data_IF_318363705535
#
_entry.id   IF_318363705535
#
_cell.length_a   1.000
_cell.length_b   1.000
_cell.length_c   1.000
_cell.angle_alpha   90.00
_cell.angle_beta   90.00
_cell.angle_gamma   90.00
#
_symmetry.space_group_name_H-M   'P 1'
#
loop_
_entity.id
_entity.type
_entity.pdbx_description
1 polymer ?
#
# COMPACT_ATOMS: atom_id res chain seq x y z
N UNK A 1 -8.16 23.92 8.35
CA UNK A 1 -8.02 22.38 8.77
C UNK A 1 -8.89 21.72 9.04
N UNK A 2 -8.80 20.54 9.82
CA UNK A 2 -9.94 19.35 10.29
C UNK A 2 -9.31 18.65 11.04
N UNK A 3 -9.30 18.55 12.07
CA UNK A 3 -8.95 17.92 13.31
C UNK A 3 -9.34 16.28 12.99
N UNK A 4 -8.73 15.47 12.73
CA UNK A 4 -9.14 14.13 11.96
C UNK A 4 -9.23 13.33 14.08
N UNK A 5 -8.71 13.67 14.83
CA UNK A 5 -9.31 12.88 15.97
C UNK A 5 -10.56 12.88 16.50
N UNK A 6 -11.27 14.59 15.77
CA UNK A 6 -12.97 14.29 16.18
C UNK A 6 -13.75 13.40 15.72
N UNK A 7 -13.14 12.47 14.42
CA UNK A 7 -13.61 11.61 13.72
C UNK A 7 -13.35 10.35 13.90
N UNK A 8 -12.07 9.90 14.32
CA UNK A 8 -11.18 9.03 14.74
C UNK A 8 -10.79 8.78 15.95
N UNK A 9 -10.61 8.46 16.93
CA UNK A 9 -9.57 8.48 18.10
C UNK A 9 -7.81 8.24 17.62
N UNK A 10 -8.13 6.89 17.02
CA UNK A 10 -6.34 7.18 16.31
C UNK A 10 -5.44 7.87 15.65
N UNK A 11 -6.14 8.99 15.20
CA UNK A 11 -5.50 10.14 14.74
C UNK A 11 -5.62 11.38 15.37
N UNK A 12 -5.94 10.95 16.88
CA UNK A 12 -5.80 12.24 17.61
C UNK A 12 -4.66 12.81 17.26
N UNK A 13 -4.49 14.30 17.02
CA UNK A 13 -3.18 15.35 17.07
C UNK A 13 -2.72 15.01 15.28
N UNK A 14 -3.60 14.34 14.19
CA UNK A 14 -3.41 14.54 13.18
C UNK A 14 -4.33 15.36 12.43
N UNK A 15 -4.31 16.75 12.26
CA UNK A 15 -4.94 17.48 11.09
C UNK A 15 -4.85 17.55 9.53
N UNK A 16 -6.05 18.34 8.81
CA UNK A 16 -5.80 17.99 7.71
C UNK A 16 -5.94 19.40 6.65
N UNK A 17 -5.24 20.16 6.14
CA UNK A 17 -5.06 21.34 5.05
C UNK A 17 -6.08 20.55 3.81
N UNK A 18 -7.56 20.61 3.58
CA UNK A 18 -8.42 19.71 2.08
C UNK A 18 -7.50 20.56 1.08
N UNK A 19 -7.36 19.58 0.24
CA UNK A 19 -7.56 19.93 -1.13
C UNK A 19 -8.40 20.69 -1.93
N UNK A 20 -8.33 22.10 -1.87
CA UNK A 20 -9.29 22.70 -2.83
C UNK A 20 -9.44 22.63 -3.92
N UNK A 21 -10.36 21.86 -4.63
CA UNK A 21 -10.07 21.33 -6.21
C UNK A 21 -9.09 20.41 -6.36
N UNK A 22 -9.02 19.98 -7.93
CA UNK A 22 -7.65 18.83 -8.27
C UNK A 22 -6.30 19.90 -8.24
N UNK A 23 -6.62 21.02 -7.04
CA UNK A 23 -5.06 22.13 -7.70
C UNK A 23 -4.30 22.25 -6.38
N UNK A 24 -4.55 21.70 -6.01
CA UNK A 24 -3.69 21.47 -4.32
C UNK A 24 -3.54 20.25 -3.90
N UNK A 25 -2.59 19.70 -3.24
CA UNK A 25 -2.55 18.66 -2.24
C UNK A 25 -3.36 19.04 -1.01
N UNK A 26 -3.48 17.79 -0.14
CA UNK A 26 -3.88 17.79 0.78
C UNK A 26 -2.65 18.04 1.48
N UNK A 27 -2.67 18.58 3.05
CA UNK A 27 -1.34 18.97 4.24
C UNK A 27 -1.72 18.43 4.76
N UNK A 28 -0.79 17.45 5.73
CA UNK A 28 -1.22 16.86 6.82
C UNK A 28 -0.26 16.92 8.26
N UNK A 29 -1.27 17.81 9.42
CA UNK A 29 -0.28 18.91 10.30
C UNK A 29 -0.13 17.62 11.35
N UNK A 30 0.74 17.64 11.89
CA UNK A 30 0.90 16.71 12.79
C UNK A 30 2.15 17.26 14.25
N UNK A 31 2.19 16.82 15.53
CA UNK A 31 3.12 17.00 16.08
C UNK A 31 2.95 18.79 16.55
N UNK A 32 1.53 19.36 17.05
CA UNK A 32 1.09 20.61 17.69
C UNK A 32 1.41 21.23 16.40
N UNK A 33 1.48 21.22 15.03
CA UNK A 33 2.28 22.16 14.49
C UNK A 33 3.54 22.34 13.58
N UNK A 34 4.53 21.35 14.34
CA UNK A 34 5.51 21.33 13.93
C UNK A 34 6.29 20.59 12.78
N UNK A 35 5.14 19.59 12.76
CA UNK A 35 5.32 18.58 10.70
C UNK A 35 4.25 18.60 10.33
N UNK A 36 4.88 18.91 9.02
CA UNK A 36 4.18 19.13 8.04
C UNK A 36 4.25 18.01 7.14
N UNK A 37 3.57 16.74 6.74
CA UNK A 37 3.44 15.93 5.03
C UNK A 37 2.77 16.99 3.93
N UNK A 38 3.41 17.20 3.16
CA UNK A 38 3.90 17.93 1.69
C UNK A 38 3.68 19.51 2.35
N UNK A 39 3.61 20.39 0.86
CA UNK A 39 3.33 22.04 1.51
C UNK A 39 1.85 22.29 0.51
N UNK A 40 1.53 21.12 -0.01
CA UNK A 40 0.40 21.90 -1.19
C UNK A 40 1.23 22.79 -2.25
N UNK A 41 0.35 23.74 -2.80
CA UNK A 41 1.07 25.06 -3.32
C UNK A 41 0.19 26.38 -3.55
N UNK A 42 -0.73 26.48 -2.88
CA UNK A 42 -1.65 27.39 -2.21
C UNK A 42 -0.75 28.15 -0.83
N UNK A 43 -1.54 29.43 -0.60
CA UNK A 43 -1.37 30.29 0.85
C UNK A 43 -1.61 30.09 1.80
N UNK A 44 -2.87 28.97 1.89
CA UNK A 44 -4.17 28.82 2.25
C UNK A 44 -3.66 28.72 3.96
N UNK A 45 -2.84 27.49 4.00
CA UNK A 45 -1.80 26.67 5.13
C UNK A 45 -1.31 27.47 5.86
N UNK A 46 -0.84 29.05 5.55
CA UNK A 46 -0.10 29.93 6.25
C UNK A 46 -0.98 30.00 7.32
N UNK A 47 -1.88 30.61 6.40
CA UNK A 47 -2.95 31.63 7.35
C UNK A 47 -4.24 30.58 8.14
N UNK A 48 -3.75 29.09 7.56
CA UNK A 48 -4.90 28.11 8.82
C UNK A 48 -3.29 27.83 9.97
N UNK A 49 -2.64 27.60 9.68
CA UNK A 49 -1.15 27.72 10.98
C UNK A 49 -1.25 28.34 11.77
N UNK A 50 -1.45 29.57 11.34
CA UNK A 50 -1.72 31.51 12.14
C UNK A 50 -2.84 31.48 12.70
N UNK A 51 -4.38 31.10 12.47
CA UNK A 51 -5.50 31.07 13.14
C UNK A 51 -5.14 29.79 13.99
N UNK A 52 -4.52 29.25 13.91
CA UNK A 52 -4.47 27.31 14.94
C UNK A 52 -3.60 28.15 16.20
N UNK A 53 -2.04 28.22 15.31
CA UNK A 53 -1.27 28.13 16.60
C UNK A 53 -0.36 29.53 16.57
N UNK A 54 -0.40 30.46 17.89
CA UNK A 54 0.71 31.29 18.32
C UNK A 54 1.60 32.03 17.45
N UNK A 55 2.38 30.87 17.51
CA UNK A 55 3.52 30.97 16.67
C UNK A 55 3.28 31.41 14.86
N UNK A 56 2.20 30.42 15.02
CA UNK A 56 1.96 30.41 12.97
C UNK A 56 2.60 29.41 12.21
N UNK A 57 3.16 29.63 10.80
CA UNK A 57 4.22 29.10 9.96
C UNK A 57 5.57 28.56 11.20
N UNK A 58 5.53 29.80 11.41
CA UNK A 58 7.19 30.08 12.23
C UNK A 58 7.61 28.66 12.92
N UNK A 59 6.23 28.53 13.56
CA UNK A 59 7.03 26.88 14.48
C UNK A 59 7.12 25.73 13.72
N UNK A 60 7.05 25.65 12.25
CA UNK A 60 7.09 24.28 11.47
C UNK A 60 8.75 23.80 11.43
N UNK A 61 9.49 22.62 12.05
CA UNK A 61 10.63 22.54 11.77
C UNK A 61 10.64 21.50 11.38
N UNK A 62 9.96 20.33 10.93
CA UNK A 62 9.88 19.62 9.58
C UNK A 62 8.73 19.64 8.39
N UNK A 63 9.07 19.72 7.09
CA UNK A 63 8.76 19.83 6.38
C UNK A 63 8.85 17.93 5.41
N UNK A 64 7.63 17.26 5.29
CA UNK A 64 8.36 16.03 4.90
C UNK A 64 7.58 15.62 3.16
N UNK A 65 8.21 16.00 2.17
CA UNK A 65 7.65 15.66 0.95
C UNK A 65 7.17 14.19 0.40
N UNK A 66 6.28 14.37 -0.33
CA UNK A 66 6.39 12.53 -0.01
C UNK A 66 6.35 12.04 -1.75
N UNK A 67 6.26 13.02 -2.64
CA UNK A 67 6.81 13.01 -3.99
C UNK A 67 7.14 14.40 -4.73
N UNK A 68 7.31 14.78 -6.09
CA UNK A 68 8.21 15.65 -6.12
C UNK A 68 7.13 16.61 -7.49
N UNK A 69 5.72 16.40 -7.15
CA UNK A 69 4.56 16.54 -7.93
C UNK A 69 4.45 18.22 -7.72
N UNK A 70 4.20 19.06 -8.21
CA UNK A 70 3.89 20.63 -7.77
C UNK A 70 2.90 21.00 -6.59
N UNK A 71 1.77 20.88 -6.99
CA UNK A 71 0.64 20.76 -6.42
C UNK A 71 1.08 20.29 -4.91
N UNK A 72 2.30 19.54 -4.64
CA UNK A 72 2.80 19.00 -3.07
C UNK A 72 4.05 20.02 -2.74
N UNK A 73 4.96 20.19 -3.60
CA UNK A 73 6.20 21.21 -3.35
C UNK A 73 5.68 22.50 -3.22
N UNK A 74 4.90 22.79 -4.42
CA UNK A 74 4.65 24.68 -4.98
C UNK A 74 4.72 25.48 -3.49
N UNK A 75 4.15 25.03 -2.48
CA UNK A 75 4.03 25.88 -1.05
C UNK A 75 5.58 26.20 -0.60
N UNK A 76 6.49 24.82 -0.68
CA UNK A 76 7.56 24.82 0.09
C UNK A 76 8.71 25.84 0.22
N UNK A 77 8.96 27.24 -0.94
CA UNK A 77 9.55 28.30 -1.11
C UNK A 77 8.79 29.39 -0.05
N UNK A 78 7.82 29.30 -0.29
CA UNK A 78 6.94 30.00 0.73
C UNK A 78 6.94 29.67 2.36
N UNK A 79 6.76 28.62 2.53
CA UNK A 79 6.92 28.03 4.08
C UNK A 79 8.35 28.34 4.39
N UNK A 80 9.26 27.80 3.41
CA UNK A 80 10.87 28.22 4.00
C UNK A 80 10.91 29.29 4.25
N UNK A 81 10.51 30.64 4.11
CA UNK A 81 10.49 32.07 4.03
C UNK A 81 9.90 32.16 5.68
N UNK A 82 8.84 31.17 6.15
CA UNK A 82 8.10 31.66 7.59
C UNK A 82 8.74 31.03 8.65
N UNK A 83 9.66 29.63 8.07
CA UNK A 83 10.07 28.56 8.97
C UNK A 83 11.69 28.32 8.89
N UNK A 84 12.22 27.74 10.05
CA UNK A 84 13.60 27.16 9.64
C UNK A 84 13.57 25.85 9.94
N UNK A 85 12.55 24.93 8.55
CA UNK A 85 12.40 23.55 8.87
C UNK A 85 13.23 23.24 8.18
N UNK A 86 13.35 21.64 8.70
CA UNK A 86 14.26 20.82 7.57
C UNK A 86 13.42 20.42 6.49
N UNK A 87 13.84 20.12 5.27
CA UNK A 87 12.99 19.03 4.40
C UNK A 87 13.43 18.09 3.82
N UNK A 88 12.00 16.86 4.35
CA UNK A 88 12.71 15.49 4.20
C UNK A 88 11.79 14.77 3.15
N UNK A 89 12.60 14.12 2.21
CA UNK A 89 11.77 13.19 1.21
C UNK A 89 13.00 11.95 0.40
N UNK A 90 12.13 11.15 0.01
CA UNK A 90 13.22 9.87 -0.90
C UNK A 90 14.41 10.36 -1.32
N UNK A 91 15.60 10.09 -1.39
CA UNK A 91 17.01 10.21 -1.88
C UNK A 91 16.88 10.95 -3.27
N UNK A 92 16.02 10.28 -4.13
CA UNK A 92 15.80 10.19 -5.33
C UNK A 92 15.08 11.75 -6.04
N UNK A 93 13.98 11.83 -5.02
CA UNK A 93 13.44 12.63 -5.32
C UNK A 93 13.73 14.11 -5.52
N UNK A 94 14.50 14.20 -4.62
CA UNK A 94 15.00 15.52 -4.61
C UNK A 94 15.63 15.81 -5.95
N UNK A 95 15.79 14.71 -6.92
CA UNK A 95 16.39 15.38 -8.37
C UNK A 95 15.59 15.93 -9.27
N UNK A 96 13.93 15.20 -9.14
CA UNK A 96 12.92 15.71 -10.01
C UNK A 96 12.24 16.59 -8.90
N UNK A 97 12.58 17.68 -7.84
CA UNK A 97 11.64 18.51 -7.15
C UNK A 97 12.26 20.06 -7.72
N UNK A 98 11.55 20.55 -8.74
CA UNK A 98 11.62 21.73 -8.93
C UNK A 98 10.58 22.87 -8.66
N UNK A 99 11.69 23.96 -8.42
CA UNK A 99 10.50 25.36 -7.60
C UNK A 99 11.08 25.97 -8.80
N UNK A 100 10.44 26.54 -9.77
CA UNK A 100 10.20 27.05 -11.29
C UNK A 100 10.86 26.10 -12.23
N UNK A 101 12.28 27.02 -12.67
CA UNK A 101 13.08 26.07 -13.62
C UNK A 101 14.27 25.70 -12.59
N UNK A 102 14.21 25.54 -11.58
CA UNK A 102 15.65 25.38 -10.63
C UNK A 102 15.70 23.91 -9.84
N UNK A 103 16.11 23.28 -9.31
CA UNK A 103 16.12 22.02 -8.86
C UNK A 103 16.63 22.60 -7.64
N UNK A 104 15.39 22.02 -6.44
CA UNK A 104 15.68 22.11 -4.78
C UNK A 104 16.85 22.41 -4.08
N UNK A 105 17.91 20.76 -4.47
CA UNK A 105 19.36 20.70 -4.02
C UNK A 105 20.30 22.14 -4.90
N UNK A 106 19.89 22.66 -6.04
CA UNK A 106 20.55 23.86 -7.11
C UNK A 106 20.12 25.13 -5.99
N UNK A 107 18.71 25.01 -5.64
CA UNK A 107 18.06 26.64 -4.76
C UNK A 107 18.67 25.94 -3.39
N UNK A 108 18.67 25.10 -2.99
CA UNK A 108 19.40 25.04 -1.08
C UNK A 108 20.61 25.08 -1.53
N UNK A 109 21.81 25.03 -2.34
CA UNK A 109 22.91 25.28 -2.92
C UNK A 109 23.80 26.57 -2.45
N UNK A 110 22.54 27.49 -3.53
CA UNK A 110 22.59 28.78 -3.39
C UNK A 110 21.93 29.72 -2.28
N UNK A 111 21.04 29.12 -1.59
CA UNK A 111 21.11 30.06 -0.42
C UNK A 111 22.04 29.33 0.82
N UNK A 112 22.87 28.12 0.88
CA UNK A 112 23.55 27.39 2.00
C UNK A 112 22.46 26.97 3.38
N UNK A 113 21.73 26.21 2.06
CA UNK A 113 21.19 25.24 3.06
C UNK A 113 20.62 23.83 3.09
N UNK A 114 22.07 23.31 2.18
CA UNK A 114 21.69 22.32 2.12
C UNK A 114 21.89 20.75 3.23
N UNK A 115 22.64 21.14 4.17
CA UNK A 115 22.96 20.61 5.06
C UNK A 115 20.89 20.74 6.13
N UNK A 116 20.01 21.67 5.48
CA UNK A 116 18.30 21.49 6.19
C UNK A 116 18.11 20.27 4.47
N UNK A 117 18.15 19.58 3.98
CA UNK A 117 17.87 18.55 3.02
C UNK A 117 18.09 17.27 3.52
N UNK A 118 17.50 16.41 4.26
CA UNK A 118 17.28 15.15 4.79
C UNK A 118 16.41 13.90 4.05
N UNK A 119 17.70 13.17 3.30
CA UNK A 119 17.18 11.81 2.70
C UNK A 119 16.49 11.17 3.25
N UNK A 120 15.49 10.55 3.32
CA UNK A 120 14.83 9.54 3.57
C UNK A 120 15.05 8.33 2.84
N UNK A 121 15.17 6.67 3.20
CA UNK A 121 15.10 5.82 2.48
C UNK A 121 14.16 4.52 3.17
N UNK A 122 14.04 3.51 2.26
CA UNK A 122 12.71 2.69 2.39
C UNK A 122 13.42 2.35 4.10
N UNK A 123 12.21 1.57 5.25
CA UNK A 123 12.27 0.97 5.94
C UNK A 123 12.89 2.55 6.70
N UNK A 124 13.28 3.64 6.99
CA UNK A 124 13.39 4.34 8.26
C UNK A 124 12.32 4.65 9.12
N UNK A 125 12.43 5.26 9.98
CA UNK A 125 11.36 5.55 10.84
C UNK A 125 11.22 6.60 11.78
N UNK A 126 10.31 7.66 11.51
CA UNK A 126 10.37 9.10 11.52
C UNK A 126 9.42 9.25 12.93
N UNK A 127 9.70 9.54 14.02
CA UNK A 127 8.90 9.69 15.40
C UNK A 127 8.70 11.23 15.04
N UNK A 128 7.34 11.64 14.96
CA UNK A 128 6.22 12.56 14.92
C UNK A 128 5.49 12.83 15.89
N UNK A 129 5.16 13.59 16.74
CA UNK A 129 4.57 13.70 17.75
C UNK A 129 5.00 12.35 18.26
N UNK A 130 3.87 11.51 18.72
CA UNK A 130 3.11 9.83 19.22
C UNK A 130 3.01 9.19 18.13
N UNK A 131 3.15 9.08 16.73
CA UNK A 131 3.81 8.74 15.54
C UNK A 131 4.89 8.39 15.16
N UNK A 132 4.70 6.83 15.34
CA UNK A 132 6.03 5.99 14.58
C UNK A 132 6.15 5.84 12.69
N UNK A 133 6.03 6.45 12.05
CA UNK A 133 6.08 6.78 10.96
C UNK A 133 6.72 5.91 10.09
N UNK A 134 6.97 5.01 9.63
CA UNK A 134 7.67 3.81 8.80
C UNK A 134 7.59 4.83 7.25
N UNK A 135 8.70 4.76 6.75
CA UNK A 135 9.25 5.78 5.02
C UNK A 135 8.91 4.32 4.58
N UNK A 136 7.85 4.01 3.46
CA UNK A 136 7.58 3.18 2.96
C UNK A 136 7.77 3.47 1.16
N UNK A 137 9.25 2.92 0.92
CA UNK A 137 9.34 3.45 -1.10
C UNK A 137 8.23 2.77 -2.00
N UNK A 138 7.75 3.82 -2.32
CA UNK A 138 6.25 3.31 -3.38
C UNK A 138 6.44 3.69 -4.79
N UNK A 139 7.71 3.69 -5.74
CA UNK A 139 7.89 4.54 -6.96
C UNK A 139 7.29 3.88 -7.55
N UNK A 140 6.72 4.92 -9.02
CA UNK A 140 5.93 4.51 -10.34
C UNK A 140 5.47 5.83 -10.46
N UNK A 141 4.72 5.98 -9.55
CA UNK A 141 3.68 7.25 -9.78
C UNK A 141 4.68 8.51 -10.50
N UNK A 142 5.70 8.26 -9.53
CA UNK A 142 6.97 9.40 -9.48
C UNK A 142 8.33 8.52 -8.90
N UNK A 143 9.13 8.83 -9.49
CA UNK A 143 10.57 9.01 -8.92
C UNK A 143 10.65 9.43 -7.92
N UNK A 144 11.37 8.08 -6.52
CA UNK A 144 11.15 8.71 -5.22
C UNK A 144 9.84 8.78 -4.24
N UNK A 145 8.69 8.91 -5.27
CA UNK A 145 7.33 8.57 -3.71
C UNK A 145 7.42 7.88 -2.60
N UNK A 146 7.22 8.40 -2.10
CA UNK A 146 6.82 7.65 -0.63
C UNK A 146 5.69 7.47 -0.30
N UNK A 147 5.29 6.51 0.44
CA UNK A 147 3.72 6.49 1.52
C UNK A 147 4.59 6.25 3.25
N UNK A 148 3.78 7.12 3.94
CA UNK A 148 3.82 6.85 5.16
C UNK A 148 3.85 6.04 6.14
N UNK A 149 3.50 4.97 7.10
CA UNK A 149 2.33 3.99 7.22
C UNK A 149 2.55 4.10 8.91
N UNK A 150 2.04 4.09 10.04
CA UNK A 150 1.45 3.84 11.00
C UNK A 150 1.19 2.67 11.22
N UNK A 151 2.08 2.02 12.16
CA UNK A 151 1.36 0.56 12.55
C UNK A 151 0.31 -0.04 13.55
N UNK A 152 0.76 1.02 14.39
CA UNK A 152 -0.49 1.09 15.90
C UNK A 152 -1.60 1.41 15.23
N UNK A 153 -1.95 2.55 14.68
CA UNK A 153 -3.27 3.15 14.18
C UNK A 153 -3.64 2.62 13.01
N UNK A 154 -2.94 1.84 11.91
CA UNK A 154 -3.23 1.19 11.06
C UNK A 154 -3.60 2.13 9.80
N UNK A 155 -2.88 3.06 10.03
CA UNK A 155 -2.90 4.67 9.13
C UNK A 155 -1.84 4.84 8.21
N UNK A 156 -2.23 4.72 6.71
CA UNK A 156 -1.18 4.94 5.19
C UNK A 156 -1.21 6.66 5.18
N UNK A 157 -0.43 7.06 5.16
CA UNK A 157 -0.63 8.34 4.11
C UNK A 157 -0.23 8.02 2.64
N UNK A 158 -1.35 7.74 2.01
CA UNK A 158 -0.72 6.91 0.45
C UNK A 158 -0.47 7.98 -0.27
N UNK A 159 -0.56 9.06 -0.29
CA UNK A 159 -0.21 9.83 -1.40
C UNK A 159 -1.02 9.74 -2.88
N UNK A 160 -0.48 10.15 -3.53
CA UNK A 160 -0.76 9.69 -4.89
C UNK A 160 -0.52 8.38 -5.38
N UNK A 161 -0.23 7.31 -4.92
CA UNK A 161 -0.17 6.32 -5.22
C UNK A 161 -1.75 5.46 -5.06
N UNK A 162 -2.28 5.59 -3.76
CA UNK A 162 -3.69 5.22 -3.70
C UNK A 162 -5.05 6.12 -3.43
N UNK A 163 -5.71 6.23 -3.65
CA UNK A 163 -6.60 7.41 -4.22
C UNK A 163 -7.64 6.60 -3.60
N UNK A 164 -8.95 7.43 -2.98
CA UNK A 164 -10.23 6.67 -2.46
C UNK A 164 -11.16 6.39 -3.81
N UNK A 165 -11.07 4.91 -3.88
CA UNK A 165 -12.39 4.59 -5.00
C UNK A 165 -13.76 4.47 -4.23
N UNK A 166 -14.45 4.69 -5.39
CA UNK A 166 -16.19 4.23 -5.24
C UNK A 166 -16.69 3.17 -5.73
N UNK A 167 -17.63 2.30 -5.84
CA UNK A 167 -18.62 1.22 -6.70
C UNK A 167 -18.27 2.19 -7.94
N UNK A 168 -18.78 3.62 -8.39
CA UNK A 168 -19.27 4.33 -9.23
C UNK A 168 -17.95 4.81 -9.84
N UNK A 169 -16.66 5.34 -9.25
CA UNK A 169 -15.09 6.29 -9.53
C UNK A 169 -14.27 4.99 -9.20
N UNK A 170 -13.49 4.39 -9.80
CA UNK A 170 -12.19 4.18 -9.29
C UNK A 170 -11.26 5.46 -10.01
N UNK A 171 -10.24 6.01 -9.11
CA UNK A 171 -9.61 6.81 -9.40
C UNK A 171 -8.17 6.58 -9.29
N UNK A 172 -7.37 6.04 -10.33
CA UNK A 172 -6.02 5.47 -10.31
C UNK A 172 -5.07 6.39 -10.23
N UNK A 173 -4.09 6.22 -9.36
CA UNK A 173 -2.29 6.87 -9.76
C UNK A 173 -2.27 6.27 -11.51
N UNK A 174 -2.01 7.25 -11.99
CA UNK A 174 -1.58 7.14 -13.20
C UNK A 174 0.38 7.64 -13.39
N UNK A 175 1.10 6.85 -13.71
CA UNK A 175 2.26 6.69 -13.72
C UNK A 175 2.71 8.70 -14.77
N UNK A 176 3.06 9.49 -14.01
CA UNK A 176 3.69 10.46 -14.83
C UNK A 176 4.23 10.41 -16.24
N UNK A 177 3.97 11.40 -17.05
CA UNK A 177 4.04 10.79 -18.50
C UNK A 177 5.73 10.44 -18.78
N UNK A 178 6.43 11.52 -17.86
CA UNK A 178 7.77 11.86 -18.58
C UNK A 178 8.63 10.86 -17.46
N UNK A 179 8.22 10.49 -16.49
CA UNK A 179 9.27 10.41 -15.52
C UNK A 179 8.48 8.67 -14.11
N UNK A 180 7.34 8.61 -14.58
CA UNK A 180 6.61 7.61 -14.04
C UNK A 180 7.22 5.70 -14.73
N UNK A 181 6.56 4.95 -14.10
CA UNK A 181 6.64 3.75 -13.95
C UNK A 181 5.58 3.17 -14.13
N UNK A 182 5.32 2.36 -14.86
CA UNK A 182 3.74 1.71 -14.42
C UNK A 182 4.35 0.51 -13.84
N UNK A 183 5.51 -0.45 -13.94
CA UNK A 183 5.30 -1.99 -13.51
C UNK A 183 6.33 -1.55 -12.24
N UNK A 184 6.73 -0.52 -11.94
CA UNK A 184 7.10 -0.02 -10.25
C UNK A 184 6.11 0.37 -9.94
N UNK A 185 4.84 1.22 -10.32
CA UNK A 185 3.46 1.42 -9.53
C UNK A 185 2.98 0.26 -9.63
N UNK A 186 2.76 -0.37 -10.03
CA UNK A 186 1.89 -2.32 -9.89
C UNK A 186 2.61 -3.15 -8.47
N UNK A 187 4.35 -2.76 -8.84
CA UNK A 187 5.01 -3.56 -7.50
C UNK A 187 4.73 -2.88 -6.41
N UNK A 188 4.22 -1.66 -6.32
CA UNK A 188 4.24 -0.47 -4.85
C UNK A 188 3.05 -0.95 -4.18
N UNK A 189 2.10 -0.96 -5.31
CA UNK A 189 0.83 -1.39 -4.88
C UNK A 189 1.14 -2.71 -4.33
N UNK A 190 1.89 -3.81 -5.00
CA UNK A 190 1.52 -5.14 -4.63
C UNK A 190 2.24 -4.92 -3.17
N UNK A 191 3.35 -4.18 -2.90
CA UNK A 191 3.64 -4.31 -1.27
C UNK A 191 2.91 -3.58 -0.54
N UNK A 192 2.24 -2.33 -1.10
CA UNK A 192 1.12 -1.75 0.22
C UNK A 192 -0.10 -2.78 0.32
N UNK A 193 -0.29 -4.05 -0.80
CA UNK A 193 -1.62 -4.87 -0.14
C UNK A 193 -0.61 -5.91 1.17
N UNK A 194 0.68 -5.94 1.15
CA UNK A 194 0.99 -6.43 2.59
C UNK A 194 0.96 -5.68 3.85
N UNK A 195 0.54 -4.48 3.79
CA UNK A 195 -0.03 -3.74 4.81
C UNK A 195 -1.40 -3.65 5.48
N UNK A 196 -1.36 -3.80 6.77
CA UNK A 196 -2.86 -4.15 7.34
C UNK A 196 -3.20 -2.58 7.41
N UNK A 197 -3.92 -1.66 6.39
CA UNK A 197 -4.92 -0.25 6.40
C UNK A 197 -5.69 -0.44 7.17
N UNK A 198 -6.51 0.18 7.90
CA UNK A 198 -7.66 0.30 8.31
C UNK A 198 -8.04 2.22 7.61
N UNK A 199 -6.89 3.15 7.78
CA UNK A 199 -6.95 4.27 7.44
C UNK A 199 -6.54 4.40 6.21
N UNK A 200 -6.95 5.50 5.32
CA UNK A 200 -6.35 6.36 4.25
C UNK A 200 -6.26 7.48 4.14
N UNK A 201 -4.92 8.15 4.35
CA UNK A 201 -4.60 9.67 4.40
C UNK A 201 -4.24 9.55 2.85
N UNK A 202 -4.92 10.14 1.70
CA UNK A 202 -4.31 10.33 0.55
C UNK A 202 -3.94 12.01 0.12
N UNK A 203 -2.84 12.38 -0.78
CA UNK A 203 -2.47 13.43 -1.54
C UNK A 203 -3.54 14.40 -1.85
N UNK A 204 -5.05 14.09 -2.24
CA UNK A 204 -6.20 14.67 -2.50
C UNK A 204 -7.32 13.62 -2.29
N UNK A 205 -8.26 14.58 -2.41
CA UNK A 205 -9.80 13.74 -1.75
C UNK A 205 -9.64 13.73 -0.34
N UNK A 206 -10.86 13.22 0.35
CA UNK A 206 -11.11 13.37 1.63
C UNK A 206 -10.51 11.86 2.24
N UNK A 207 -9.79 11.84 3.45
CA UNK A 207 -9.53 10.75 4.44
C UNK A 207 -10.41 9.30 4.21
N UNK A 208 -9.92 8.48 3.94
CA UNK A 208 -10.97 7.25 4.23
C UNK A 208 -9.88 6.69 5.78
N UNK A 209 -11.66 6.86 6.46
CA UNK A 209 -11.27 6.24 8.28
C UNK A 209 -11.38 4.65 8.64
N UNK A 210 -11.99 3.98 7.70
CA UNK A 210 -11.93 2.41 7.71
C UNK A 210 -11.95 1.65 6.42
N UNK A 211 -11.71 0.83 6.68
CA UNK A 211 -11.23 0.01 4.89
C UNK A 211 -10.32 0.45 4.23
N UNK A 212 -9.66 1.09 4.60
CA UNK A 212 -8.53 1.67 3.63
C UNK A 212 -7.74 0.48 2.74
N UNK A 213 -7.60 -0.71 3.08
CA UNK A 213 -7.44 -1.73 2.49
C UNK A 213 -8.12 -2.26 1.09
N UNK A 214 -9.42 -2.06 1.07
CA UNK A 214 -9.92 -1.90 0.24
C UNK A 214 -9.47 -1.10 -1.22
N UNK A 215 -9.30 0.05 -0.57
CA UNK A 215 -8.39 0.98 -1.69
C UNK A 215 -7.62 0.44 -2.71
N UNK A 216 -6.29 0.29 -1.53
CA UNK A 216 -5.35 -0.99 -2.26
C UNK A 216 -5.65 -1.61 -2.98
N UNK A 217 -6.00 -2.77 -2.73
CA UNK A 217 -6.60 -4.19 -3.34
C UNK A 217 -7.52 -3.10 -4.57
N UNK A 218 -8.25 -1.95 -4.68
CA UNK A 218 -8.88 -1.57 -5.94
C UNK A 218 -8.35 -1.56 -6.87
N UNK A 219 -7.13 -0.53 -6.17
CA UNK A 219 -5.81 0.31 -7.19
C UNK A 219 -5.37 -0.87 -7.69
N UNK A 220 -4.53 -1.30 -6.94
CA UNK A 220 -3.46 -3.00 -7.53
C UNK A 220 -4.70 -3.19 -8.70
N UNK A 221 -5.36 -4.10 -8.36
CA UNK A 221 -6.22 -4.72 -9.71
C UNK A 221 -6.84 -4.08 -10.74
N UNK A 222 -7.32 -3.02 -11.05
CA UNK A 222 -7.63 -1.94 -11.93
C UNK A 222 -6.12 -1.54 -12.26
N UNK A 223 -5.57 -1.17 -11.75
CA UNK A 223 -4.15 -0.68 -12.29
C UNK A 223 -3.36 -1.69 -13.67
N UNK A 224 -3.19 -3.27 -13.09
CA UNK A 224 -3.05 -4.40 -13.65
C UNK A 224 -4.01 -4.94 -14.94
N UNK A 225 -5.29 -4.44 -14.45
CA UNK A 225 -6.35 -4.60 -15.38
C UNK A 225 -6.21 -3.63 -17.14
N UNK A 226 -5.67 -2.50 -16.76
CA UNK A 226 -5.03 -2.06 -17.91
C UNK A 226 -3.99 -2.42 -19.21
N UNK A 227 -3.23 -3.42 -18.41
CA UNK A 227 -2.13 -4.22 -19.22
C UNK A 227 -2.91 -5.57 -19.18
N UNK A 228 -3.19 -6.00 -18.42
CA UNK A 228 -3.56 -7.47 -18.66
C UNK A 228 -5.67 -8.41 -19.05
N UNK A 229 -5.42 -9.26 -19.22
CA UNK A 229 -7.01 -9.44 -19.35
C UNK A 229 -7.66 -9.31 -17.96
N UNK A 230 -9.24 -9.13 -17.61
CA UNK A 230 -9.77 -9.66 -16.79
C UNK A 230 -9.54 -10.74 -15.75
N UNK A 231 -9.58 -11.77 -16.65
CA UNK A 231 -9.01 -13.27 -15.51
C UNK A 231 -7.93 -13.54 -15.41
N UNK A 232 -6.78 -12.70 -16.07
CA UNK A 232 -5.19 -12.41 -15.69
C UNK A 232 -5.14 -11.31 -14.24
N UNK A 233 -5.88 -11.04 -14.55
CA UNK A 233 -6.07 -9.38 -13.27
C UNK A 233 -6.36 -10.19 -12.40
N UNK A 234 -7.72 -10.84 -12.17
CA UNK A 234 -8.38 -11.46 -10.91
C UNK A 234 -7.38 -12.79 -10.22
N UNK A 235 -6.38 -13.77 -11.19
CA UNK A 235 -5.83 -14.49 -10.94
C UNK A 235 -4.82 -13.81 -10.32
N UNK A 236 -3.86 -12.55 -10.46
CA UNK A 236 -2.85 -11.83 -10.09
C UNK A 236 -2.99 -11.76 -8.64
N UNK A 237 -4.21 -10.93 -8.62
CA UNK A 237 -4.77 -10.30 -7.46
C UNK A 237 -4.96 -10.94 -6.29
N UNK A 238 -5.64 -12.37 -6.38
CA UNK A 238 -6.36 -13.58 -5.38
C UNK A 238 -4.51 -14.38 -5.27
N UNK A 239 -3.66 -14.26 -6.17
CA UNK A 239 -2.64 -14.88 -5.67
C UNK A 239 -1.75 -13.65 -4.74
N UNK A 240 -1.93 -12.51 -4.77
CA UNK A 240 -1.06 -11.53 -4.08
C UNK A 240 -2.26 -11.82 -2.67
N UNK A 241 -3.06 -11.35 -2.51
CA UNK A 241 -3.59 -11.79 -1.40
C UNK A 241 -3.40 -12.91 -1.04
N UNK A 242 -3.78 -14.15 -1.42
CA UNK A 242 -3.02 -15.81 -0.58
C UNK A 242 -1.58 -15.46 -0.58
N UNK A 243 -0.39 -14.75 -0.88
CA UNK A 243 0.52 -14.66 -0.49
C UNK A 243 0.50 -13.79 0.74
N UNK A 244 -0.08 -12.86 1.13
CA UNK A 244 0.14 -12.32 2.12
C UNK A 244 -0.99 -12.35 2.84
N UNK A 245 -1.43 -13.60 2.78
CA UNK A 245 -2.52 -14.57 3.99
C UNK A 245 -3.55 -13.53 3.85
N UNK A 246 -4.41 -13.26 2.85
CA UNK A 246 -5.83 -12.61 3.50
C UNK A 246 -6.37 -13.34 2.36
N UNK A 247 -6.69 -14.54 2.96
CA UNK A 247 -7.16 -15.59 2.00
C UNK A 247 -8.86 -15.63 1.85
N UNK A 248 -9.31 -14.92 2.29
CA UNK A 248 -11.11 -14.82 2.40
C UNK A 248 -11.07 -13.75 1.06
N UNK A 249 -10.31 -12.96 0.70
CA UNK A 249 -10.50 -11.95 0.16
C UNK A 249 -9.83 -12.78 -1.39
N UNK A 250 -8.96 -13.42 -1.32
CA UNK A 250 -8.00 -14.28 -2.36
C UNK A 250 -9.20 -15.25 -2.95
N UNK A 251 -10.03 -15.78 -2.15
CA UNK A 251 -11.48 -16.74 -2.86
C UNK A 251 -12.26 -15.65 -3.62
N UNK A 252 -12.71 -14.77 -2.95
CA UNK A 252 -13.51 -13.72 -4.28
C UNK A 252 -12.91 -13.68 -5.58
N UNK A 253 -11.99 -13.03 -5.62
CA UNK A 253 -11.25 -12.85 -6.85
C UNK A 253 -11.01 -14.05 -7.93
N UNK A 254 -10.93 -15.90 -6.69
CA UNK A 254 -10.77 -16.69 -7.64
C UNK A 254 -11.98 -17.11 -7.96
N UNK A 255 -13.20 -16.98 -7.53
CA UNK A 255 -14.67 -16.97 -7.94
C UNK A 255 -14.92 -16.20 -8.97
N UNK A 256 -14.26 -14.79 -9.14
CA UNK A 256 -14.08 -13.45 -10.55
C UNK A 256 -13.62 -14.62 -11.39
N UNK A 257 -12.29 -15.11 -11.27
CA UNK A 257 -11.95 -15.57 -12.48
C UNK A 257 -12.64 -16.69 -12.76
N UNK A 258 -12.75 -17.65 -11.97
CA UNK A 258 -13.95 -18.82 -12.33
C UNK A 258 -14.95 -18.90 -12.98
N UNK A 259 -15.80 -17.29 -12.64
CA UNK A 259 -16.74 -17.04 -13.67
C UNK A 259 -16.74 -16.83 -15.01
N UNK A 260 -15.34 -16.23 -14.96
CA UNK A 260 -15.43 -15.99 -16.72
C UNK A 260 -14.59 -17.21 -17.19
N UNK A 261 -13.71 -18.27 -16.59
CA UNK A 261 -13.19 -19.41 -17.21
C UNK A 261 -13.86 -20.34 -16.27
N UNK A 262 -14.63 -20.85 -16.12
CA UNK A 262 -15.08 -21.88 -14.83
C UNK A 262 -14.41 -23.51 -15.10
N UNK A 263 -13.80 -23.22 -16.31
CA UNK A 263 -13.03 -24.63 -16.33
C UNK A 263 -11.23 -24.68 -15.84
N UNK A 264 -11.26 -23.47 -15.54
CA UNK A 264 -9.58 -23.25 -15.18
C UNK A 264 -9.04 -24.20 -13.94
N UNK A 265 -8.31 -24.95 -14.23
CA UNK A 265 -7.68 -26.03 -13.14
C UNK A 265 -6.98 -25.12 -12.16
N UNK A 266 -6.28 -24.69 -12.65
CA UNK A 266 -5.16 -23.75 -11.59
C UNK A 266 -6.23 -22.98 -10.93
N UNK A 267 -6.77 -22.16 -11.27
CA UNK A 267 -8.12 -20.85 -10.39
C UNK A 267 -8.78 -22.09 -9.49
N UNK A 268 -9.14 -23.23 -9.36
CA UNK A 268 -9.93 -23.95 -8.95
C UNK A 268 -8.38 -24.85 -7.65
N UNK A 269 -7.99 -25.55 -8.30
CA UNK A 269 -6.48 -25.60 -6.94
C UNK A 269 -5.94 -24.16 -6.14
N UNK A 270 -6.05 -23.26 -6.83
CA UNK A 270 -5.57 -22.19 -6.28
C UNK A 270 -6.59 -22.00 -5.12
N UNK A 271 -7.83 -21.82 -5.23
CA UNK A 271 -9.41 -21.92 -4.43
C UNK A 271 -8.89 -22.58 -3.61
N UNK A 272 -8.69 -23.66 -3.34
CA UNK A 272 -8.82 -25.01 -3.21
C UNK A 272 -7.63 -25.24 -1.84
N UNK A 273 -6.72 -24.64 -2.23
CA UNK A 273 -5.47 -24.12 -1.50
C UNK A 273 -6.28 -23.55 0.10
N UNK A 274 -6.15 -22.06 -0.54
CA UNK A 274 -6.86 -20.75 0.27
C UNK A 274 -8.13 -21.47 1.26
N UNK A 275 -8.98 -22.20 0.83
CA UNK A 275 -9.86 -22.98 1.61
C UNK A 275 -9.63 -23.69 2.63
N UNK A 276 -8.62 -24.68 1.85
CA UNK A 276 -7.88 -26.21 2.93
C UNK A 276 -7.14 -25.13 4.37
N UNK A 277 -6.56 -24.02 3.79
CA UNK A 277 -5.67 -22.90 4.93
C UNK A 277 -7.15 -22.42 5.78
N UNK A 278 -7.90 -22.10 5.31
CA UNK A 278 -8.83 -21.80 6.34
C UNK A 278 -9.75 -22.13 6.46
N UNK A 279 -9.88 -23.97 6.90
CA UNK A 279 -9.95 -24.91 7.22
C UNK A 279 -11.91 -25.40 6.52
N UNK A 280 -12.02 -24.79 5.67
CA UNK A 280 -12.98 -25.16 4.86
C UNK A 280 -12.65 -26.27 3.72
N UNK A 281 -12.53 -27.49 4.26
CA UNK A 281 -12.30 -28.66 3.64
C UNK A 281 -12.95 -29.59 3.13
N UNK A 282 -14.41 -29.40 3.09
CA UNK A 282 -15.41 -30.00 2.25
C UNK A 282 -15.54 -29.26 0.85
N UNK A 283 -15.77 -27.84 0.44
CA UNK A 283 -15.13 -27.60 -0.68
C UNK A 283 -14.19 -27.05 -1.13
N UNK A 284 -13.08 -27.56 -0.25
CA UNK A 284 -11.79 -27.74 -0.96
C UNK A 284 -11.32 -29.12 -1.48
N UNK A 285 -11.89 -29.84 -0.54
CA UNK A 285 -11.77 -31.39 -1.37
C UNK A 285 -12.93 -31.72 -2.44
N UNK A 286 -13.89 -30.72 -2.37
CA UNK A 286 -14.75 -30.78 -4.30
C UNK A 286 -14.03 -30.27 -5.38
N UNK A 287 -13.53 -28.93 -4.84
CA UNK A 287 -11.83 -28.35 -5.88
C UNK A 287 -11.12 -29.64 -6.39
N UNK A 288 -10.68 -29.98 -5.46
CA UNK A 288 -9.49 -30.84 -6.19
C UNK A 288 -9.84 -32.21 -6.52
N UNK A 289 -11.01 -32.43 -6.48
CA UNK A 289 -11.35 -33.55 -6.90
C UNK A 289 -11.81 -33.22 -8.41
N UNK A 290 -12.57 -32.50 -8.50
CA UNK A 290 -12.78 -31.83 -10.15
C UNK A 290 -11.53 -31.73 -11.04
N UNK A 291 -10.64 -30.82 -10.20
CA UNK A 291 -9.10 -30.53 -10.63
C UNK A 291 -8.53 -31.84 -11.25
N UNK A 292 -8.44 -33.03 -10.07
CA UNK A 292 -7.44 -34.26 -10.30
C UNK A 292 -8.50 -35.08 -11.54
N UNK A 293 -10.05 -35.19 -11.69
CA UNK A 293 -10.55 -35.76 -12.87
C UNK A 293 -10.19 -34.86 -13.86
N UNK A 294 -10.24 -34.32 -14.31
CA UNK A 294 -9.55 -33.25 -15.99
C UNK A 294 -7.98 -33.71 -15.79
N UNK A 295 -7.25 -33.11 -14.53
CA UNK A 295 -5.62 -33.03 -14.95
C UNK A 295 -4.90 -33.88 -13.40
N UNK A 296 -5.24 -35.69 -13.56
CA UNK A 296 -5.10 -36.21 -12.23
C UNK A 296 -3.42 -36.00 -11.71
N UNK A 297 -2.27 -35.46 -13.27
CA UNK A 297 -1.15 -35.39 -12.32
C UNK A 297 -0.64 -34.08 -11.51
N UNK A 298 -1.64 -33.19 -11.18
CA UNK A 298 -1.20 -32.05 -10.41
C UNK A 298 -0.77 -32.17 -9.09
N UNK A 299 0.22 -32.21 -8.94
CA UNK A 299 0.98 -33.04 -7.27
C UNK A 299 0.51 -31.90 -6.34
N UNK A 300 0.14 -30.34 -6.75
CA UNK A 300 -0.44 -29.40 -5.17
C UNK A 300 -1.54 -29.52 -5.17
N UNK A 301 -2.61 -30.15 -6.35
CA UNK A 301 -3.79 -30.69 -6.11
C UNK A 301 -4.20 -31.74 -5.35
N UNK A 302 -3.22 -32.85 -5.34
CA UNK A 302 -2.82 -34.42 -4.52
C UNK A 302 -3.08 -33.63 -3.23
N UNK A 303 -1.59 -32.94 -3.03
CA UNK A 303 -0.79 -32.77 -1.73
C UNK A 303 -2.14 -32.29 -0.64
N UNK A 304 -2.54 -31.13 -1.48
CA UNK A 304 -4.04 -30.17 -0.83
C UNK A 304 -5.20 -31.27 -0.62
N UNK A 305 -5.28 -32.49 -1.03
CA UNK A 305 -6.30 -33.25 -1.06
C UNK A 305 -6.28 -33.91 -0.29
N UNK A 306 -4.83 -34.32 0.29
CA UNK A 306 -4.12 -34.70 1.18
C UNK A 306 -5.28 -34.08 2.37
N UNK A 307 -3.99 -32.95 2.29
CA UNK A 307 -4.39 -32.00 3.67
C UNK A 307 -6.20 -31.33 4.17
N UNK A 308 -6.33 -31.49 3.28
CA UNK A 308 -8.06 -31.67 3.27
C UNK A 308 -8.82 -32.71 4.14
N UNK A 309 -8.22 -33.73 3.50
CA UNK A 309 -9.10 -34.76 4.25
C UNK A 309 -8.12 -35.25 5.40
N UNK A 310 -7.13 -34.93 6.08
CA UNK A 310 -6.55 -35.15 7.43
C UNK A 310 -8.03 -34.43 7.80
N UNK A 311 -8.09 -33.14 7.13
CA UNK A 311 -8.57 -32.07 8.44
C UNK A 311 -9.99 -32.44 8.65
N UNK A 312 -10.64 -33.19 7.51
CA UNK A 312 -12.11 -33.79 7.99
C UNK A 312 -11.87 -35.03 8.86
N UNK A 313 -10.61 -35.36 9.35
CA UNK A 313 -10.28 -36.73 10.10
C UNK A 313 -10.13 -38.26 9.31
N UNK A 314 -9.86 -37.62 7.96
CA UNK A 314 -10.37 -39.06 6.48
C UNK A 314 -8.81 -39.26 6.76
N UNK A 315 -7.64 -40.08 7.56
CA UNK A 315 -6.57 -39.88 7.57
C UNK A 315 -6.21 -41.47 6.27
N UNK A 316 -7.09 -42.52 6.68
CA UNK A 316 -6.34 -43.23 5.89
C UNK A 316 -6.69 -43.28 4.01
N UNK A 317 -7.67 -42.45 3.38
CA UNK A 317 -7.81 -42.10 2.41
C UNK A 317 -6.86 -40.91 1.83
N UNK A 318 -6.32 -39.86 2.80
CA UNK A 318 -5.00 -39.12 2.80
C UNK A 318 -4.03 -39.67 2.51
N UNK A 319 -3.49 -40.47 3.44
CA UNK A 319 -2.24 -41.98 3.16
C UNK A 319 -2.80 -43.02 1.57
N UNK A 320 -3.55 -43.01 1.14
CA UNK A 320 -3.69 -43.44 -0.49
C UNK A 320 -2.85 -42.58 -1.06
N UNK A 321 -2.80 -41.32 -1.39
CA UNK A 321 -2.25 -40.49 -2.39
C UNK A 321 -0.93 -40.62 -1.71
N UNK A 322 -0.36 -40.85 -3.12
CA UNK A 322 1.26 -41.49 -3.00
C UNK A 322 2.12 -39.71 -3.20
N UNK A 323 1.83 -38.54 -3.95
CA UNK A 323 2.61 -37.53 -3.55
C UNK A 323 2.19 -36.59 -1.88
N UNK A 324 0.88 -37.12 -1.34
CA UNK A 324 0.58 -36.64 -0.16
C UNK A 324 1.50 -37.27 0.86
N UNK A 325 1.60 -38.72 0.78
CA UNK A 325 2.69 -39.32 1.63
C UNK A 325 4.10 -38.67 1.72
N UNK A 326 4.37 -38.75 0.23
CA UNK A 326 5.84 -38.02 -0.14
C UNK A 326 6.02 -37.08 0.44
N UNK A 327 5.74 -35.94 0.55
CA UNK A 327 4.94 -34.44 1.49
C UNK A 327 5.58 -34.63 2.72
N UNK A 328 4.51 -36.04 3.81
CA UNK A 328 4.82 -36.00 4.95
C UNK A 328 5.97 -36.24 5.12
N UNK A 329 6.42 -37.36 4.17
CA UNK A 329 7.96 -37.95 4.41
C UNK A 329 8.93 -37.03 4.96
N UNK A 330 9.27 -35.66 4.00
CA UNK A 330 10.27 -34.76 3.97
C UNK A 330 10.24 -34.20 4.72
N UNK A 331 8.90 -33.53 5.05
CA UNK A 331 8.80 -32.79 6.29
C UNK A 331 9.21 -33.33 7.35
N UNK A 332 9.10 -34.66 7.60
CA UNK A 332 9.27 -35.59 8.66
C UNK A 332 11.28 -35.51 8.91
N UNK A 333 12.29 -35.42 7.60
CA UNK A 333 13.33 -36.08 7.55
C UNK A 333 13.76 -34.03 7.73
N UNK A 334 13.30 -33.15 7.25
CA UNK A 334 13.86 -31.62 6.80
C UNK A 334 14.02 -31.39 9.09
N UNK A 335 12.83 -31.64 9.36
CA UNK A 335 12.78 -31.65 11.38
C UNK A 335 13.16 -32.34 11.83
N UNK A 336 14.53 -33.26 11.47
CA UNK A 336 15.69 -34.12 11.98
C UNK A 336 17.21 -33.46 11.94
N UNK A 337 17.46 -32.41 10.45
CA UNK A 337 18.64 -31.78 10.13
C UNK A 337 18.25 -30.71 11.01
N UNK A 338 17.32 -29.50 11.43
CA UNK A 338 17.34 -28.46 12.43
C UNK A 338 17.74 -28.61 13.76
N UNK A 339 18.05 -30.33 14.23
CA UNK A 339 18.24 -30.67 15.43
C UNK A 339 19.51 -30.89 16.02
N UNK A 340 20.37 -30.67 14.71
CA UNK A 340 22.12 -31.23 15.03
C UNK A 340 22.65 -29.78 15.51
#
# INVERSE_FOLDING_TARGET
>A
MIHLGDHDPHLEGIWVSPSIERHTSNVYIMDEGRTLIDAGNTSDILHELDAQYPEGAARVQRIIITHPHYDHVGGLGRLLWYCDADVYMHEEAFAYTFLGDTSLPEIAREVGALDKLRPLHDGDVLQVGTYDLEVVYTPGHTPGGICLYHRDSQTLFSQDVVFPSTNELNRLSEPDYHTGDLEQLIDSLRRLMGYRVERLLPGHFEPVLSNGWLHIETAFFETIRETESEFAACLRTAAVLADYGRLEEAIDFYDGALTIRPDNVGAKVSKALALTELGQFEEALTLFEESLAVEPDIEDAQVGKGFALLGLGRTEEALQIEAFRRKLALSSDEGVVAAQ
#
